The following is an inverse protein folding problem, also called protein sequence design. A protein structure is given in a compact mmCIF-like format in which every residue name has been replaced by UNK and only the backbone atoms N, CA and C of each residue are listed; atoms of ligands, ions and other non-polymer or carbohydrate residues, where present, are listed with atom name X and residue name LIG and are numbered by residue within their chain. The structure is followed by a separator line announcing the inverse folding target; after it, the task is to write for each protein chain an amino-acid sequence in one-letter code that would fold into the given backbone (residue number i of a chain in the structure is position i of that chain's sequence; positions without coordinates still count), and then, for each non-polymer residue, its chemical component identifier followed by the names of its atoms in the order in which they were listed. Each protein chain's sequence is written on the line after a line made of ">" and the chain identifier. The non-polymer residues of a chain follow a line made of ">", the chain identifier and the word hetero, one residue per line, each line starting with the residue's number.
data_IF_835790824164
#
_entry.id   IF_835790824164
#
_cell.length_a   1.000
_cell.length_b   1.000
_cell.length_c   1.000
_cell.angle_alpha   90.00
_cell.angle_beta   90.00
_cell.angle_gamma   90.00
#
_symmetry.space_group_name_H-M   'P 1'
#
loop_
_entity.id
_entity.type
_entity.pdbx_description
1 polymer ?
#
# COMPACT_ATOMS: atom_id res chain seq x y z
N UNK A 1 4.86 -9.56 -36.00
CA UNK A 1 5.86 -9.74 -35.00
C UNK A 1 5.41 -8.37 -33.90
N UNK A 2 4.90 -7.25 -34.69
CA UNK A 2 4.84 -6.38 -33.04
C UNK A 2 3.44 -6.82 -32.62
N UNK A 3 2.42 -7.53 -33.17
CA UNK A 3 1.61 -8.28 -32.31
C UNK A 3 2.18 -9.33 -31.08
N UNK A 4 2.76 -9.83 -31.34
CA UNK A 4 4.12 -10.97 -30.27
C UNK A 4 4.41 -10.55 -29.51
N UNK A 5 5.30 -8.74 -29.55
CA UNK A 5 5.37 -8.28 -28.84
C UNK A 5 4.69 -7.32 -28.02
N UNK A 6 3.40 -7.13 -28.56
CA UNK A 6 2.66 -6.54 -27.78
C UNK A 6 2.01 -7.44 -26.34
N UNK A 7 1.55 -8.30 -26.91
CA UNK A 7 1.33 -9.63 -26.21
C UNK A 7 2.46 -10.24 -25.27
N UNK A 8 3.83 -10.02 -25.18
CA UNK A 8 4.65 -10.35 -24.19
C UNK A 8 4.42 -9.57 -23.05
N UNK A 9 4.61 -7.76 -24.10
CA UNK A 9 4.78 -6.88 -23.02
C UNK A 9 3.48 -6.78 -21.91
N UNK A 10 2.36 -7.08 -22.52
CA UNK A 10 0.82 -7.14 -21.44
C UNK A 10 1.45 -8.52 -20.47
N UNK A 11 1.55 -9.18 -20.75
CA UNK A 11 1.61 -10.64 -20.04
C UNK A 11 2.76 -9.98 -18.97
N UNK A 12 4.09 -9.73 -19.49
CA UNK A 12 4.93 -9.14 -18.49
C UNK A 12 4.75 -7.76 -17.34
N UNK A 13 3.86 -7.07 -18.12
CA UNK A 13 3.51 -6.09 -17.37
C UNK A 13 2.64 -6.55 -16.09
N UNK A 14 1.15 -7.96 -16.58
CA UNK A 14 0.49 -8.04 -15.82
C UNK A 14 1.28 -8.83 -14.22
N UNK A 15 2.47 -9.54 -15.17
CA UNK A 15 2.98 -10.73 -13.75
C UNK A 15 3.74 -9.53 -12.78
N UNK A 16 4.09 -8.72 -13.63
CA UNK A 16 5.29 -7.64 -12.86
C UNK A 16 4.18 -6.78 -11.46
N UNK A 17 2.86 -6.53 -12.01
CA UNK A 17 1.99 -5.79 -11.32
C UNK A 17 1.25 -7.20 -10.70
N UNK A 18 1.39 -8.43 -10.30
CA UNK A 18 0.89 -9.23 -9.25
C UNK A 18 1.84 -9.37 -8.40
N UNK A 19 3.08 -9.49 -8.73
CA UNK A 19 4.69 -10.19 -7.82
C UNK A 19 4.68 -8.64 -6.97
N UNK A 20 4.32 -7.40 -7.43
CA UNK A 20 4.98 -6.55 -6.90
C UNK A 20 3.70 -6.08 -5.71
N UNK A 21 2.60 -6.50 -5.93
CA UNK A 21 1.08 -6.36 -5.23
C UNK A 21 1.05 -7.83 -3.95
N UNK A 22 1.41 -8.42 -4.43
CA UNK A 22 1.25 -9.34 -3.70
C UNK A 22 2.76 -9.41 -2.56
N UNK A 23 4.10 -9.11 -3.22
CA UNK A 23 4.93 -8.55 -2.21
C UNK A 23 4.79 -7.24 -1.08
N UNK A 24 4.12 -6.68 -1.84
CA UNK A 24 3.61 -5.38 -0.76
C UNK A 24 2.82 -5.85 0.14
N UNK A 25 1.52 -6.54 -0.41
CA UNK A 25 0.74 -6.84 0.52
C UNK A 25 0.72 -8.38 1.44
N UNK A 26 1.73 -8.90 1.05
CA UNK A 26 1.90 -10.50 1.32
C UNK A 26 3.02 -10.91 2.02
N UNK A 27 4.56 -10.31 1.43
CA UNK A 27 5.76 -10.22 2.49
C UNK A 27 5.41 -9.67 3.89
N UNK A 28 5.76 -10.75 4.49
CA UNK A 28 5.37 -10.09 5.77
C UNK A 28 6.92 -9.72 6.73
N UNK A 29 7.92 -10.04 5.82
CA UNK A 29 9.40 -9.36 6.22
C UNK A 29 10.34 -8.96 4.74
N UNK A 30 9.78 -8.74 3.62
CA UNK A 30 10.94 -8.52 2.05
C UNK A 30 10.98 -7.08 1.97
N UNK A 31 9.93 -5.84 2.32
CA UNK A 31 9.94 -4.75 2.12
C UNK A 31 9.05 -4.84 0.87
N UNK A 32 8.76 -3.24 0.86
CA UNK A 32 7.27 -3.12 -0.41
C UNK A 32 8.16 -3.62 -1.83
N UNK A 33 7.10 -3.98 -2.42
CA UNK A 33 7.39 -3.94 -4.21
C UNK A 33 7.96 -3.26 -4.51
N UNK A 34 9.12 -3.99 -5.86
CA UNK A 34 10.02 -2.69 -6.35
C UNK A 34 9.18 -1.63 -7.01
N UNK A 35 8.07 -2.03 -7.54
CA UNK A 35 7.29 -0.48 -8.48
C UNK A 35 6.66 0.22 -7.05
N UNK A 36 6.09 -0.64 -6.35
CA UNK A 36 5.62 0.45 -5.41
C UNK A 36 6.72 1.32 -4.38
N UNK A 37 7.91 0.47 -4.58
CA UNK A 37 9.22 1.21 -3.66
C UNK A 37 9.81 2.31 -4.53
N UNK A 38 9.43 2.43 -5.74
CA UNK A 38 10.38 3.45 -6.38
C UNK A 38 9.08 4.67 -6.62
N UNK A 39 7.78 4.35 -6.56
CA UNK A 39 6.90 4.95 -6.55
C UNK A 39 6.53 6.05 -4.87
N UNK A 40 7.07 5.41 -4.13
CA UNK A 40 6.54 5.71 -2.43
C UNK A 40 7.97 6.43 -2.82
N UNK A 41 9.00 5.90 -2.75
CA UNK A 41 10.28 6.85 -3.10
C UNK A 41 10.82 8.29 -3.80
N UNK A 42 9.76 7.92 -4.70
CA UNK A 42 9.75 9.25 -5.60
C UNK A 42 8.50 10.46 -5.05
N UNK A 43 7.63 10.17 -4.71
CA UNK A 43 6.39 10.72 -3.41
C UNK A 43 7.24 11.16 -2.38
N UNK A 44 7.98 10.38 -2.10
CA UNK A 44 8.74 11.55 -0.70
C UNK A 44 9.72 12.48 -1.49
N UNK A 45 10.63 11.69 -2.10
CA UNK A 45 11.61 13.19 -2.92
C UNK A 45 11.31 14.27 -3.05
N UNK A 46 9.84 14.56 -4.03
CA UNK A 46 8.59 15.06 -4.22
C UNK A 46 7.87 16.08 -2.80
N UNK A 47 7.28 15.44 -1.94
CA UNK A 47 7.27 16.15 -0.69
C UNK A 47 8.04 17.04 0.16
N UNK A 48 9.30 16.25 -0.24
CA UNK A 48 10.48 16.98 0.84
C UNK A 48 11.83 18.26 0.07
N UNK A 49 11.19 17.86 -1.13
CA UNK A 49 11.48 19.25 -2.11
C UNK A 49 10.53 20.47 -2.02
N UNK A 50 9.06 19.93 -1.89
CA UNK A 50 8.00 20.98 -1.86
C UNK A 50 8.05 21.41 -0.71
N UNK A 51 8.04 20.85 0.57
CA UNK A 51 8.04 21.26 2.03
C UNK A 51 9.69 22.28 2.77
N UNK A 52 10.87 21.52 1.58
CA UNK A 52 11.51 22.81 1.80
C UNK A 52 11.58 24.49 0.76
N UNK A 53 11.01 24.15 0.15
CA UNK A 53 10.36 25.59 -0.64
C UNK A 53 9.75 26.13 0.48
N UNK A 54 8.11 25.60 1.05
CA UNK A 54 7.15 26.47 1.77
C UNK A 54 7.10 25.75 2.92
N UNK A 55 7.28 25.90 4.11
CA UNK A 55 7.27 25.53 5.65
C UNK A 55 5.97 25.89 5.73
N UNK A 56 5.17 26.37 5.54
CA UNK A 56 3.23 26.74 5.86
C UNK A 56 2.54 25.79 5.19
N UNK A 57 2.77 24.86 4.51
CA UNK A 57 1.77 24.20 3.92
C UNK A 57 1.71 22.55 5.13
N UNK A 58 0.95 22.60 5.43
CA UNK A 58 0.20 21.29 6.08
C UNK A 58 0.08 20.19 5.41
N UNK A 59 0.34 19.72 4.14
CA UNK A 59 0.98 18.72 3.84
C UNK A 59 1.18 17.28 4.03
N UNK A 60 1.90 17.15 5.12
CA UNK A 60 2.08 16.46 5.92
C UNK A 60 1.18 15.58 6.99
N UNK A 61 0.14 16.36 7.19
CA UNK A 61 -1.29 15.76 7.75
C UNK A 61 -2.13 14.85 6.37
N UNK A 62 -1.71 15.05 5.09
CA UNK A 62 -2.56 14.58 4.15
C UNK A 62 -1.46 13.52 3.37
N UNK A 63 -0.77 13.08 4.21
CA UNK A 63 0.21 12.59 3.44
C UNK A 63 0.13 11.14 3.09
N UNK A 64 -0.97 10.81 4.32
CA UNK A 64 -1.37 9.05 4.47
C UNK A 64 -2.24 8.82 3.32
N UNK A 65 -3.35 9.17 3.61
CA UNK A 65 -4.25 9.02 2.48
C UNK A 65 -3.97 8.92 0.98
N UNK A 66 -3.10 10.01 0.97
CA UNK A 66 -2.49 10.81 -0.46
C UNK A 66 -1.21 9.38 -0.98
N UNK A 67 -0.57 8.73 0.25
CA UNK A 67 0.15 7.16 -0.12
C UNK A 67 -0.49 5.80 -0.70
N UNK A 68 -1.61 6.00 0.26
CA UNK A 68 -2.80 5.18 0.12
C UNK A 68 -3.26 5.25 -1.41
N UNK A 69 -3.48 6.22 -1.94
CA UNK A 69 -4.27 6.27 -3.19
C UNK A 69 -2.84 5.97 -4.18
N UNK A 70 -1.87 6.63 -4.15
CA UNK A 70 -0.37 6.35 -4.72
C UNK A 70 -0.03 4.69 -5.08
N UNK A 71 -0.61 4.16 -3.67
CA UNK A 71 0.04 2.45 -4.12
C UNK A 71 -0.87 1.95 -5.00
N UNK A 72 -2.39 1.97 -4.82
CA UNK A 72 -3.23 1.34 -5.60
C UNK A 72 -3.34 1.73 -7.20
N UNK A 73 -3.62 3.19 -7.11
CA UNK A 73 -3.65 4.11 -8.55
C UNK A 73 -2.26 3.30 -9.55
N UNK A 74 -0.85 2.81 -9.42
CA UNK A 74 -0.12 2.54 -10.25
C UNK A 74 -0.26 0.83 -10.58
N UNK A 75 -0.96 -0.19 -9.27
CA UNK A 75 -1.25 -1.21 -9.91
C UNK A 75 -2.02 -1.17 -10.53
N UNK A 76 -3.42 -0.27 -10.50
CA UNK A 76 -4.85 -1.00 -11.39
C UNK A 76 -4.87 -0.29 -12.83
N UNK A 77 -3.94 0.99 -12.85
CA UNK A 77 -3.57 1.52 -14.30
C UNK A 77 -2.83 0.49 -15.53
N UNK A 78 -1.35 -0.50 -14.55
CA UNK A 78 -0.62 -1.11 -15.09
C UNK A 78 -1.45 -1.99 -15.34
N UNK A 79 -2.31 -2.79 -14.61
CA UNK A 79 -3.35 -4.34 -14.85
C UNK A 79 -3.83 -3.75 -15.91
N UNK A 80 -4.90 -3.07 -16.33
CA UNK A 80 -5.18 -2.12 -17.54
C UNK A 80 -4.92 -2.10 -18.14
N UNK A 81 -3.69 -1.36 -18.58
CA UNK A 81 -2.67 -1.13 -19.47
C UNK A 81 -1.85 -2.86 -19.96
N UNK A 82 -1.71 -3.75 -19.33
CA UNK A 82 -1.33 -4.93 -19.52
C UNK A 82 -2.10 -6.07 -19.93
N UNK A 83 -3.70 -6.06 -20.00
CA UNK A 83 -4.91 -6.75 -20.65
C UNK A 83 -4.98 -5.52 -21.75
N UNK A 84 -4.65 -4.63 -21.81
CA UNK A 84 -5.24 -3.98 -22.79
C UNK A 84 -4.11 -4.12 -24.38
N UNK A 85 -2.48 -4.23 -24.06
CA UNK A 85 -1.75 -4.46 -24.86
C UNK A 85 -2.20 -6.02 -25.15
N UNK A 86 -2.40 -7.16 -24.58
CA UNK A 86 -2.67 -8.72 -24.51
C UNK A 86 -3.93 -8.73 -26.12
N UNK A 87 -4.72 -7.70 -25.58
CA UNK A 87 -6.20 -7.80 -26.34
C UNK A 87 -5.63 -7.26 -27.61
N UNK A 88 -5.25 -6.07 -27.69
CA UNK A 88 -4.76 -5.39 -29.29
C UNK A 88 -3.76 -6.38 -29.82
N UNK A 89 -2.78 -7.12 -29.07
CA UNK A 89 -2.02 -7.38 -29.66
C UNK A 89 -2.41 -8.74 -30.34
N UNK A 90 -3.86 -9.47 -30.26
CA UNK A 90 -4.02 -10.33 -30.66
C UNK A 90 -5.43 -10.36 -31.73
N UNK A 91 -5.61 -8.87 -32.32
CA UNK A 91 -7.15 -8.79 -32.44
C UNK A 91 -8.40 -9.13 -32.18
N UNK A 92 -8.30 -9.86 -30.63
CA UNK A 92 -9.73 -10.43 -30.10
C UNK A 92 -10.44 -9.91 -29.80
N UNK A 93 -10.37 -8.37 -29.64
CA UNK A 93 -12.20 -8.14 -29.48
C UNK A 93 -12.99 -7.95 -30.59
N UNK A 94 -14.03 -8.01 -30.39
CA UNK A 94 -15.39 -7.92 -31.83
C UNK A 94 -16.62 -7.17 -31.30
N UNK A 95 -16.90 -6.68 -32.27
CA UNK A 95 -18.53 -5.93 -31.53
C UNK A 95 -19.72 -7.36 -31.81
N UNK A 96 -20.13 -7.23 -30.61
CA UNK A 96 -20.96 -8.20 -30.34
C UNK A 96 -22.43 -8.36 -31.17
N UNK A 97 -22.63 -7.57 -31.97
CA UNK A 97 -23.71 -7.16 -33.11
C UNK A 97 -23.12 -8.07 -35.04
N UNK A 98 -21.76 -7.33 -35.29
CA UNK A 98 -21.58 -7.42 -36.33
C UNK A 98 -20.02 -8.31 -36.69
N UNK A 99 -19.57 -8.85 -35.49
CA UNK A 99 -18.26 -9.55 -35.27
C UNK A 99 -17.17 -8.77 -35.95
N UNK A 100 -17.09 -7.08 -35.88
CA UNK A 100 -16.11 -6.76 -36.71
C UNK A 100 -15.02 -6.33 -35.59
N UNK A 101 -14.08 -6.41 -35.71
CA UNK A 101 -12.56 -6.03 -35.02
C UNK A 101 -13.13 -4.65 -34.46
N UNK A 102 -12.76 -4.49 -33.17
CA UNK A 102 -12.94 -3.35 -32.22
C UNK A 102 -11.69 -2.50 -32.92
N UNK A 103 -11.82 -0.91 -32.30
CA UNK A 103 -10.83 -0.28 -32.30
C UNK A 103 -10.08 -0.48 -31.01
N UNK A 104 -9.16 0.89 -31.22
CA UNK A 104 -8.18 0.68 -30.04
C UNK A 104 -9.06 1.52 -28.70
N UNK A 105 -9.88 2.71 -28.89
CA UNK A 105 -10.53 2.84 -28.11
C UNK A 105 -11.58 1.88 -27.48
N UNK A 106 -11.92 0.63 -28.26
CA UNK A 106 -13.11 0.33 -27.83
C UNK A 106 -11.99 -0.68 -27.35
N UNK A 107 -11.38 -1.51 -27.41
CA UNK A 107 -10.38 -2.47 -26.58
C UNK A 107 -9.70 -2.20 -24.94
N UNK A 108 -9.43 -0.34 -25.55
CA UNK A 108 -9.35 0.34 -24.32
C UNK A 108 -10.64 -0.05 -23.18
N UNK A 109 -12.15 0.29 -23.82
CA UNK A 109 -12.81 0.32 -22.81
C UNK A 109 -13.44 -0.89 -22.41
N UNK A 110 -13.78 -1.97 -23.29
CA UNK A 110 -13.63 -3.32 -23.38
C UNK A 110 -12.72 -3.74 -21.89
N UNK A 111 -11.65 -3.69 -22.35
CA UNK A 111 -10.55 -4.23 -20.85
C UNK A 111 -10.93 -3.54 -19.58
N UNK A 112 -11.12 -2.26 -19.65
CA UNK A 112 -11.44 -1.41 -18.56
C UNK A 112 -12.95 -2.15 -17.77
N UNK A 113 -14.08 -2.11 -18.36
CA UNK A 113 -15.09 -3.03 -17.88
C UNK A 113 -14.57 -4.12 -17.37
N UNK A 114 -14.24 -4.89 -18.10
CA UNK A 114 -13.63 -6.35 -17.55
C UNK A 114 -12.50 -6.46 -16.54
N UNK A 115 -11.90 -5.68 -16.17
CA UNK A 115 -11.30 -6.09 -14.95
C UNK A 115 -11.64 -5.49 -14.10
N UNK A 116 -12.98 -4.29 -13.69
CA UNK A 116 -13.59 -3.96 -13.14
C UNK A 116 -15.08 -4.83 -13.07
N UNK A 117 -15.17 -5.83 -13.38
CA UNK A 117 -16.13 -6.87 -13.86
C UNK A 117 -17.25 -6.33 -14.27
N UNK A 118 -17.79 -5.07 -14.79
CA UNK A 118 -18.96 -4.62 -15.28
C UNK A 118 -19.62 -5.11 -16.66
N UNK A 119 -18.28 -5.77 -17.34
CA UNK A 119 -18.91 -6.34 -19.12
C UNK A 119 -19.43 -5.03 -19.79
N UNK A 120 -19.47 -5.04 -21.15
CA UNK A 120 -19.98 -3.82 -21.84
C UNK A 120 -21.16 -4.32 -22.53
N UNK A 121 -21.50 -5.62 -22.68
CA UNK A 121 -22.45 -6.15 -23.23
C UNK A 121 -22.10 -5.84 -25.04
N UNK A 122 -21.48 -4.85 -25.40
CA UNK A 122 -21.20 -4.19 -26.75
C UNK A 122 -20.17 -4.94 -27.71
N UNK A 123 -19.27 -5.40 -26.52
CA UNK A 123 -18.45 -6.41 -27.41
C UNK A 123 -17.40 -7.67 -26.60
N UNK A 124 -17.19 -8.36 -27.31
CA UNK A 124 -17.12 -9.66 -26.79
C UNK A 124 -15.73 -10.23 -27.34
N UNK A 125 -15.03 -11.25 -26.67
CA UNK A 125 -14.29 -12.16 -27.04
C UNK A 125 -14.28 -12.93 -28.13
N UNK A 126 -13.04 -12.75 -29.34
CA UNK A 126 -13.77 -13.48 -30.80
C UNK A 126 -13.48 -14.96 -30.70
N UNK A 127 -12.83 -15.66 -29.70
CA UNK A 127 -12.41 -16.90 -29.90
C UNK A 127 -12.62 -17.59 -28.09
N UNK A 128 -12.79 -18.82 -28.33
CA UNK A 128 -13.04 -19.24 -27.24
C UNK A 128 -11.86 -19.52 -25.84
N UNK A 129 -10.58 -19.48 -26.18
CA UNK A 129 -9.61 -19.35 -25.53
C UNK A 129 -9.37 -18.21 -24.97
N UNK A 130 -9.55 -16.85 -26.18
CA UNK A 130 -9.78 -15.34 -25.57
C UNK A 130 -11.34 -14.87 -24.49
N UNK A 131 -12.13 -15.80 -24.64
CA UNK A 131 -13.10 -15.79 -23.71
C UNK A 131 -12.57 -16.19 -21.99
N UNK A 132 -11.67 -17.35 -21.90
CA UNK A 132 -10.93 -17.14 -21.04
C UNK A 132 -10.07 -16.45 -20.26
N UNK A 133 -9.52 -15.74 -21.37
CA UNK A 133 -8.56 -14.94 -20.98
C UNK A 133 -9.42 -13.38 -20.32
N UNK A 134 -10.34 -13.12 -21.20
CA UNK A 134 -11.52 -11.83 -20.40
C UNK A 134 -11.84 -12.35 -19.19
N UNK A 135 -12.31 -14.26 -18.93
CA UNK A 135 -12.58 -14.33 -17.61
C UNK A 135 -11.74 -14.27 -16.44
N UNK A 136 -9.80 -14.55 -16.96
CA UNK A 136 -8.88 -14.04 -16.09
C UNK A 136 -8.73 -12.40 -16.30
N UNK A 137 -8.77 -11.74 -17.28
CA UNK A 137 -8.83 -10.52 -16.60
C UNK A 137 -9.84 -10.12 -15.85
N UNK A 138 -10.96 -10.31 -15.75
CA UNK A 138 -12.17 -10.07 -14.49
C UNK A 138 -12.15 -10.79 -12.97
N UNK A 139 -11.18 -11.96 -13.07
CA UNK A 139 -10.96 -12.66 -12.01
C UNK A 139 -9.67 -12.01 -11.35
N UNK A 140 -8.67 -11.29 -12.44
CA UNK A 140 -7.40 -10.63 -11.69
C UNK A 140 -7.73 -9.29 -11.18
N UNK A 141 -8.48 -8.32 -11.99
CA UNK A 141 -8.89 -7.19 -11.70
C UNK A 141 -9.86 -6.95 -10.14
N UNK A 142 -10.60 -7.82 -10.02
CA UNK A 142 -11.51 -8.88 -8.43
C UNK A 142 -10.40 -8.73 -7.77
N UNK A 143 -9.35 -10.13 -8.33
CA UNK A 143 -8.67 -10.19 -7.39
C UNK A 143 -7.36 -8.82 -6.80
N UNK A 144 -7.41 -8.05 -7.38
CA UNK A 144 -6.01 -6.77 -7.34
C UNK A 144 -7.01 -5.81 -6.57
N UNK A 145 -8.48 -5.24 -6.78
CA UNK A 145 -9.30 -4.73 -6.09
C UNK A 145 -9.09 -4.83 -4.29
N UNK A 146 -9.47 -6.63 -4.29
CA UNK A 146 -9.86 -7.32 -2.83
C UNK A 146 -8.49 -6.71 -2.09
N UNK A 147 -7.03 -7.28 -3.36
CA UNK A 147 -6.28 -7.05 -1.86
C UNK A 147 -5.71 -5.67 -1.50
N UNK A 148 -5.86 -4.70 -2.59
CA UNK A 148 -6.19 -3.59 -2.30
C UNK A 148 -6.42 -3.03 -1.58
N UNK A 149 -7.82 -3.48 -1.34
CA UNK A 149 -8.89 -2.60 0.09
C UNK A 149 -8.57 -3.50 1.42
N UNK A 150 -7.83 -4.67 1.44
CA UNK A 150 -7.54 -5.44 2.62
C UNK A 150 -6.37 -4.62 3.28
N UNK A 151 -5.33 -4.27 2.27
CA UNK A 151 -4.14 -3.86 2.25
C UNK A 151 -4.35 -2.26 2.58
N UNK A 152 -5.21 -1.43 2.24
CA UNK A 152 -5.72 -0.44 2.91
C UNK A 152 -6.19 0.03 4.26
N UNK A 153 -6.85 -1.20 4.57
CA UNK A 153 -7.90 -1.53 5.97
C UNK A 153 -6.56 -1.69 7.01
N UNK A 154 -6.04 -2.38 6.68
CA UNK A 154 -4.64 -2.66 7.47
C UNK A 154 -3.66 -1.40 7.94
N UNK A 155 -3.43 -0.53 6.55
CA UNK A 155 -2.17 0.41 7.24
C UNK A 155 -2.60 1.21 8.47
N UNK A 156 -4.21 1.85 8.22
CA UNK A 156 -4.69 2.56 9.67
C UNK A 156 -4.45 2.22 10.99
N UNK A 157 -5.04 0.79 11.04
CA UNK A 157 -4.73 -0.16 12.65
C UNK A 157 -2.94 -0.11 13.01
N UNK A 158 -2.35 -0.41 11.89
CA UNK A 158 -0.73 -0.48 12.18
C UNK A 158 -0.08 0.91 12.46
N UNK A 159 -0.99 2.20 12.22
CA UNK A 159 -0.55 3.56 12.54
C UNK A 159 -1.68 3.99 14.28
N UNK A 160 -2.85 3.46 14.26
CA UNK A 160 -3.26 3.36 15.95
C UNK A 160 -2.45 2.98 16.79
N UNK A 161 -1.72 1.61 16.56
CA UNK A 161 -1.16 0.62 17.23
C UNK A 161 -0.01 1.75 17.29
N UNK A 162 0.94 2.39 16.86
CA UNK A 162 1.71 3.36 17.11
C UNK A 162 2.12 4.17 17.72
N UNK A 163 0.52 5.02 17.85
CA UNK A 163 -0.13 6.25 18.43
C UNK A 163 -0.52 5.65 19.87
N UNK A 164 -1.14 4.34 20.03
CA UNK A 164 -1.11 3.40 21.85
C UNK A 164 0.08 3.44 22.26
N UNK A 165 1.33 2.90 21.30
CA UNK A 165 2.20 2.99 22.02
C UNK A 165 3.32 3.89 22.32
N UNK A 166 3.10 4.91 21.71
CA UNK A 166 3.53 6.49 22.05
C UNK A 166 3.03 6.90 23.52
N UNK A 167 1.13 7.01 22.95
CA UNK A 167 1.00 7.34 24.54
C UNK A 167 1.18 6.53 25.51
N UNK A 168 1.46 5.14 25.53
CA UNK A 168 1.97 4.51 26.87
C UNK A 168 3.10 4.77 26.94
N UNK A 169 4.29 5.61 26.54
CA UNK A 169 5.61 5.41 26.98
C UNK A 169 5.50 6.64 27.32
N UNK A 170 4.49 7.83 27.33
CA UNK A 170 4.74 9.27 27.41
C UNK A 170 3.68 9.23 29.01
N UNK A 171 2.67 8.34 29.19
CA UNK A 171 2.18 8.29 30.24
C UNK A 171 2.94 7.70 31.84
N UNK A 172 4.12 7.23 31.06
CA UNK A 172 5.18 6.66 32.26
C UNK A 172 6.04 8.23 32.86
N UNK A 173 6.03 8.79 31.45
CA UNK A 173 7.00 10.09 32.15
C UNK A 173 7.94 10.25 31.05
N UNK A 174 8.03 11.77 31.00
CA UNK A 174 9.15 12.93 29.80
C UNK A 174 10.45 12.62 29.96
N UNK A 175 10.93 11.74 31.13
CA UNK A 175 12.41 11.94 31.10
C UNK A 175 12.80 10.20 32.02
N UNK A 176 13.50 9.71 31.50
CA UNK A 176 13.82 8.22 32.24
C UNK A 176 14.00 8.34 33.66
N UNK A 177 14.06 9.66 34.29
CA UNK A 177 14.75 9.72 36.31
C UNK A 177 12.69 10.25 36.53
N UNK A 178 11.95 11.04 35.20
CA UNK A 178 10.57 11.20 35.98
C UNK A 178 9.80 9.76 36.44
N UNK A 179 9.69 9.03 35.25
CA UNK A 179 9.69 7.61 34.83
C UNK A 179 9.85 6.71 36.28
N UNK A 180 10.96 6.78 37.17
CA UNK A 180 11.79 6.04 37.75
C UNK A 180 11.20 6.64 39.13
N UNK A 181 11.13 8.15 38.74
CA UNK A 181 10.27 8.60 40.69
C UNK A 181 8.84 8.18 40.76
N UNK A 182 7.89 8.27 39.61
CA UNK A 182 6.51 8.00 39.71
C UNK A 182 6.42 6.55 39.77
N UNK A 183 6.98 5.38 39.49
CA UNK A 183 7.10 4.07 39.98
C UNK A 183 7.74 3.35 41.14
N UNK A 184 8.61 4.55 41.34
CA UNK A 184 9.36 4.19 42.85
C UNK A 184 8.56 4.58 44.11
N UNK A 185 7.97 3.58 44.91
CA UNK A 185 7.16 3.53 46.25
C UNK A 185 7.74 3.98 47.16
N UNK A 186 9.67 3.69 47.05
CA UNK A 186 10.17 4.33 48.32
C UNK A 186 11.16 2.54 48.95
N UNK A 187 10.65 0.80 49.08
CA UNK A 187 11.23 0.13 49.03
C UNK A 187 11.10 -0.64 47.91
N UNK A 188 10.68 -0.07 46.45
CA UNK A 188 9.75 -1.02 45.37
C UNK A 188 9.54 -0.24 44.16
N UNK A 189 9.37 -1.02 43.37
CA UNK A 189 8.05 -0.22 42.15
C UNK A 189 6.96 -0.96 42.51
N UNK A 190 6.01 -0.18 42.26
CA UNK A 190 4.57 -0.23 42.40
C UNK A 190 4.60 -1.64 41.18
N UNK A 191 3.40 -2.30 41.62
CA UNK A 191 2.74 -3.52 41.08
C UNK A 191 1.76 -2.98 39.78
N UNK A 192 1.14 -1.79 39.67
CA UNK A 192 0.34 -1.33 38.14
C UNK A 192 1.77 -0.94 37.30
N UNK A 193 2.90 -0.58 38.05
CA UNK A 193 4.00 0.34 37.07
C UNK A 193 4.64 -1.34 36.37
N UNK A 194 4.68 -2.60 37.31
CA UNK A 194 5.36 -3.37 36.75
C UNK A 194 4.76 -4.09 35.62
N UNK A 195 3.60 -3.55 35.92
CA UNK A 195 2.55 -4.43 34.77
C UNK A 195 2.34 -3.35 33.22
N UNK A 196 2.41 -2.27 33.54
CA UNK A 196 3.23 -1.83 32.15
C UNK A 196 3.89 -1.38 32.20
N UNK A 197 5.29 -2.10 32.44
CA UNK A 197 5.99 -2.34 31.50
C UNK A 197 6.24 -3.24 31.16
N UNK A 198 5.63 -4.62 31.44
CA UNK A 198 5.24 -5.87 30.67
C UNK A 198 4.52 -5.98 29.83
N UNK A 199 3.43 -5.07 29.73
CA UNK A 199 2.89 -4.69 28.45
C UNK A 199 3.39 -3.72 27.77
N UNK A 200 4.16 -2.70 28.00
CA UNK A 200 4.95 -2.48 26.73
C UNK A 200 5.65 -3.14 26.21
N UNK A 201 6.39 -4.01 26.66
CA UNK A 201 7.17 -5.06 25.84
C UNK A 201 6.70 -5.36 24.65
N UNK A 202 5.60 -6.10 25.01
CA UNK A 202 4.11 -6.76 24.12
C UNK A 202 4.41 -5.54 23.02
N UNK A 203 3.73 -4.59 23.12
CA UNK A 203 3.53 -3.67 22.35
C UNK A 203 4.52 -3.27 21.64
N UNK A 204 5.71 -2.83 22.57
CA UNK A 204 7.32 -2.33 21.35
C UNK A 204 7.30 -3.63 20.37
N UNK A 205 7.22 -4.81 21.12
CA UNK A 205 7.34 -6.39 19.98
C UNK A 205 6.66 -6.28 18.67
N UNK A 206 5.07 -5.84 19.38
CA UNK A 206 3.86 -5.96 18.20
C UNK A 206 4.29 -4.43 16.98
N UNK A 207 4.97 -3.82 17.64
CA UNK A 207 5.31 -2.26 16.54
C UNK A 207 6.52 -2.89 15.83
N UNK A 208 7.60 -3.57 16.14
CA UNK A 208 8.62 -3.73 15.23
C UNK A 208 7.88 -5.06 14.22
N UNK A 209 7.34 -5.76 14.50
CA UNK A 209 7.00 -6.52 13.78
C UNK A 209 5.63 -6.10 12.64
N UNK A 210 5.01 -4.78 13.08
CA UNK A 210 4.72 -4.46 12.07
C UNK A 210 5.48 -2.94 11.23
N UNK A 211 6.23 -2.63 11.97
CA UNK A 211 6.95 -2.14 10.76
C UNK A 211 7.98 -2.80 9.95
N UNK A 212 8.68 -4.42 9.97
CA UNK A 212 8.38 -5.27 9.02
C UNK A 212 7.75 -5.35 7.87
N UNK A 213 6.39 -5.63 8.53
CA UNK A 213 5.40 -6.01 8.02
C UNK A 213 4.68 -5.04 6.42
N UNK A 214 4.81 -3.35 7.33
CA UNK A 214 4.08 -2.48 6.31
C UNK A 214 5.44 -1.09 6.32
N UNK A 215 6.51 -1.51 5.12
CA UNK A 215 7.36 -0.74 4.83
C UNK A 215 6.95 0.66 4.87
N UNK A 216 5.58 0.82 4.27
CA UNK A 216 4.89 2.21 3.74
C UNK A 216 4.62 3.00 5.17
N UNK A 217 4.82 2.30 6.31
CA UNK A 217 4.43 3.11 7.76
C UNK A 217 6.34 3.70 7.96
N UNK A 218 6.87 4.23 7.33
CA UNK A 218 8.44 4.69 7.28
C UNK A 218 7.92 6.12 6.86
N UNK A 219 7.60 6.22 6.21
CA UNK A 219 6.41 7.63 5.01
C UNK A 219 5.58 7.99 5.90
N UNK A 220 4.96 7.52 6.86
CA UNK A 220 4.35 8.29 7.37
C UNK A 220 4.65 9.41 8.23
N UNK A 221 4.78 10.37 8.23
CA UNK A 221 5.39 11.58 9.03
C UNK A 221 4.44 12.19 10.01
N UNK A 222 4.57 12.32 10.87
CA UNK A 222 3.78 13.12 12.53
C UNK A 222 3.67 14.33 12.37
N UNK A 223 2.98 14.55 12.40
CA UNK A 223 3.10 16.76 12.48
C UNK A 223 3.21 17.05 14.10
N UNK A 224 3.76 16.53 14.98
CA UNK A 224 3.15 16.23 16.24
C UNK A 224 4.62 15.18 16.72
N UNK A 225 5.36 15.90 17.78
CA UNK A 225 6.90 15.43 18.04
C UNK A 225 6.21 14.26 19.23
N UNK A 226 5.28 14.37 19.78
CA UNK A 226 4.88 13.50 20.90
C UNK A 226 3.93 12.22 20.43
N UNK A 227 3.90 11.73 19.03
CA UNK A 227 3.44 10.82 18.07
C UNK A 227 4.66 10.23 17.50
N UNK A 228 5.46 10.31 17.44
CA UNK A 228 6.82 9.70 16.62
C UNK A 228 7.56 8.99 17.86
N UNK A 229 7.29 7.20 17.59
CA UNK A 229 7.61 6.56 18.22
C UNK A 229 8.87 6.46 17.83
N UNK A 230 9.71 6.90 17.22
CA UNK A 230 11.44 7.15 16.68
C UNK A 230 12.07 7.72 18.08
N UNK A 231 10.88 9.31 17.88
CA UNK A 231 11.45 10.50 19.35
C UNK A 231 11.12 9.82 20.53
N UNK A 232 9.60 9.03 21.07
CA UNK A 232 9.82 8.74 22.64
C UNK A 232 10.73 7.29 22.52
N UNK A 233 11.05 6.56 21.74
CA UNK A 233 12.80 5.54 21.77
C UNK A 233 13.90 6.64 22.23
N UNK A 234 13.65 7.33 21.58
CA UNK A 234 14.82 8.29 21.47
C UNK A 234 14.71 9.20 23.12
N UNK A 235 13.74 9.23 23.62
CA UNK A 235 13.59 9.46 24.96
C UNK A 235 14.13 8.40 26.14
N UNK A 236 13.50 7.75 25.64
CA UNK A 236 14.26 6.36 26.46
C UNK A 236 15.71 6.14 26.53
N UNK A 237 16.58 6.24 25.67
CA UNK A 237 17.71 6.01 25.30
C UNK A 237 18.99 7.36 25.85
N UNK A 238 18.41 8.68 26.33
CA UNK A 238 19.17 9.94 26.63
C UNK A 238 19.28 10.21 28.19
N UNK A 239 20.65 9.58 28.48
CA UNK A 239 21.73 9.69 29.16
C UNK A 239 21.42 11.40 29.88
#
# INVERSE_FOLDING_TARGET
>A
MLETWLILAGALAVALVFVDALATTLAVSGGAGPLTTRILGGAWRVALRLHRRDQTFSLLRFAGPMMLILTVLPWVTALWAGWTLLFLGSDSVVTAQQGRPAGIADVVYFTGFTIFTLGTGGFVASSAGWRIAMALAAFSGLFLITLAITYLLSIPSAVVARRVLAQEIHGLGDSPSQILRKGWTGDGFDAMFQQQLISLSSSVATSAEQHLAYPVLHYFHYGSRDLAASVAIGHLARR
#
